data_IF_791044774200
#
_entry.id   IF_791044774200
#
_cell.length_a   1.000
_cell.length_b   1.000
_cell.length_c   1.000
_cell.angle_alpha   90.00
_cell.angle_beta   90.00
_cell.angle_gamma   90.00
#
_symmetry.space_group_name_H-M   'P 1'
#
loop_
_entity.id
_entity.type
_entity.pdbx_description
1 polymer ?
#
# COMPACT_ATOMS: atom_id res chain seq x y z
N UNK A 1 41.02 0.53 55.86
CA UNK A 1 39.90 0.29 55.16
C UNK A 1 39.57 0.72 54.24
N UNK A 2 39.48 0.15 52.77
CA UNK A 2 38.43 0.38 51.90
C UNK A 2 37.94 -0.74 51.41
N UNK A 3 36.51 0.18 51.45
CA UNK A 3 35.33 -1.05 50.76
C UNK A 3 35.19 -0.77 49.34
N UNK A 4 35.74 -2.02 48.95
CA UNK A 4 35.43 -2.08 47.36
C UNK A 4 33.41 -2.80 47.30
N UNK A 5 33.06 -1.77 46.21
CA UNK A 5 31.82 -2.22 45.90
C UNK A 5 31.74 -2.94 44.83
N UNK A 6 31.61 -3.94 45.17
CA UNK A 6 31.50 -4.64 43.49
C UNK A 6 30.16 -4.71 43.69
N UNK A 7 29.52 -3.98 42.50
CA UNK A 7 28.48 -4.21 41.57
C UNK A 7 28.11 -5.77 41.44
N UNK A 8 27.30 -6.50 41.46
CA UNK A 8 26.95 -8.01 40.55
C UNK A 8 26.95 -7.31 38.64
N UNK A 9 26.58 -8.15 38.09
CA UNK A 9 26.79 -7.41 36.13
C UNK A 9 25.39 -7.35 36.27
N UNK A 10 25.05 -6.73 36.12
CA UNK A 10 23.26 -6.48 35.43
C UNK A 10 23.53 -7.48 34.67
N UNK A 11 22.27 -8.58 34.71
CA UNK A 11 21.40 -9.62 33.55
C UNK A 11 20.40 -8.99 33.12
N UNK A 12 21.18 -8.86 31.48
CA UNK A 12 20.01 -8.42 31.00
C UNK A 12 18.93 -9.21 30.44
N UNK A 13 17.29 -8.28 30.80
CA UNK A 13 16.67 -9.19 30.43
C UNK A 13 16.32 -9.81 29.25
N UNK A 14 16.45 -11.52 29.25
CA UNK A 14 15.92 -11.76 28.62
C UNK A 14 15.18 -11.46 27.59
N UNK A 15 15.45 -10.69 26.82
CA UNK A 15 14.37 -10.49 25.68
C UNK A 15 14.12 -11.94 24.95
N UNK A 16 13.19 -12.75 25.16
CA UNK A 16 12.58 -13.84 24.07
C UNK A 16 12.04 -12.64 22.90
N UNK A 17 13.48 -12.46 21.63
CA UNK A 17 12.54 -11.81 20.85
C UNK A 17 12.11 -13.04 20.70
N UNK A 18 10.71 -13.17 19.90
CA UNK A 18 10.21 -13.54 19.06
C UNK A 18 10.49 -13.47 17.85
N UNK A 19 10.84 -14.41 16.91
CA UNK A 19 11.31 -14.21 15.91
C UNK A 19 10.04 -14.34 14.71
N UNK A 20 10.57 -12.95 14.14
CA UNK A 20 9.38 -11.88 13.23
C UNK A 20 8.43 -13.05 12.08
N UNK A 21 9.23 -14.23 12.08
CA UNK A 21 9.24 -14.98 10.91
C UNK A 21 8.63 -16.57 11.54
N UNK A 22 8.66 -16.36 12.95
CA UNK A 22 8.01 -17.55 13.79
C UNK A 22 6.47 -18.53 13.27
N UNK A 23 6.00 -17.21 12.55
CA UNK A 23 4.42 -18.18 12.22
C UNK A 23 4.59 -18.86 10.39
N UNK A 24 5.96 -18.42 10.04
CA UNK A 24 6.63 -19.03 8.63
C UNK A 24 6.51 -20.46 8.86
N UNK A 25 5.97 -21.29 7.83
CA UNK A 25 6.70 -22.75 7.94
C UNK A 25 8.11 -23.21 7.23
N UNK A 26 8.69 -24.18 7.60
CA UNK A 26 10.04 -23.66 6.80
C UNK A 26 9.96 -23.39 5.44
N UNK A 27 9.46 -24.23 4.66
CA UNK A 27 9.38 -24.11 3.17
C UNK A 27 9.32 -22.39 2.63
N UNK A 28 8.11 -21.96 3.63
CA UNK A 28 8.40 -20.22 3.45
C UNK A 28 9.46 -19.45 3.86
N UNK A 29 10.09 -19.94 4.51
CA UNK A 29 11.19 -19.12 5.34
C UNK A 29 12.68 -19.50 4.48
N UNK A 30 12.12 -20.43 3.55
CA UNK A 30 13.41 -20.88 2.95
C UNK A 30 13.63 -20.39 1.27
N UNK A 31 13.24 -19.37 1.04
CA UNK A 31 13.04 -18.44 -0.21
C UNK A 31 14.05 -17.97 -1.13
N UNK A 32 15.39 -18.23 -0.32
CA UNK A 32 16.00 -18.10 -1.11
C UNK A 32 17.09 -19.59 -1.84
N UNK A 33 16.06 -20.95 -1.42
CA UNK A 33 16.96 -22.33 -1.92
C UNK A 33 16.67 -22.23 -3.30
N UNK A 34 17.62 -22.98 -3.74
CA UNK A 34 17.43 -23.57 -5.40
C UNK A 34 16.33 -24.33 -5.54
N UNK A 35 15.36 -24.32 -6.47
CA UNK A 35 14.17 -25.30 -6.54
C UNK A 35 13.00 -24.15 -5.55
N UNK A 36 13.17 -23.53 -5.39
CA UNK A 36 11.92 -22.58 -4.29
C UNK A 36 11.00 -22.18 -5.12
N UNK A 37 9.49 -21.91 -5.45
CA UNK A 37 8.70 -21.65 -5.69
C UNK A 37 7.77 -20.62 -5.34
N UNK A 38 7.25 -19.59 -5.98
CA UNK A 38 6.45 -18.76 -4.82
C UNK A 38 4.57 -19.46 -5.64
N UNK A 39 3.91 -19.87 -4.55
CA UNK A 39 2.78 -20.36 -4.14
C UNK A 39 2.13 -19.04 -4.21
N UNK A 40 0.89 -18.85 -5.18
CA UNK A 40 0.21 -18.09 -4.92
C UNK A 40 -0.86 -18.53 -3.51
N UNK A 41 -0.72 -17.76 -2.69
CA UNK A 41 -1.65 -17.51 -0.99
C UNK A 41 -3.07 -17.76 -1.39
N UNK A 42 -3.48 -18.63 -0.88
CA UNK A 42 -4.70 -19.14 -0.95
C UNK A 42 -5.98 -17.99 -0.80
N UNK A 43 -7.00 -17.74 -1.31
CA UNK A 43 -7.89 -16.54 -1.29
C UNK A 43 -8.31 -16.19 0.67
N UNK A 44 -7.88 -15.13 1.03
CA UNK A 44 -8.73 -15.46 2.54
C UNK A 44 -9.43 -14.92 2.31
N UNK A 45 -11.16 -15.38 2.72
CA UNK A 45 -11.81 -15.09 3.37
C UNK A 45 -11.93 -13.44 3.78
N UNK A 46 -12.89 -12.75 3.01
CA UNK A 46 -12.45 -11.10 3.42
C UNK A 46 -13.29 -10.29 4.42
N UNK A 47 -12.89 -11.13 5.58
CA UNK A 47 -13.70 -10.35 6.56
C UNK A 47 -13.57 -9.15 6.61
N UNK A 48 -14.20 -8.08 7.45
CA UNK A 48 -14.20 -7.14 7.27
C UNK A 48 -13.07 -6.70 8.38
N UNK A 49 -11.96 -6.39 8.11
CA UNK A 49 -10.97 -5.87 9.65
C UNK A 49 -11.49 -4.28 10.04
N UNK A 50 -11.85 -4.50 11.26
CA UNK A 50 -11.32 -3.07 12.24
C UNK A 50 -10.30 -2.65 12.12
N UNK A 51 -9.61 -1.04 11.79
CA UNK A 51 -8.71 -0.36 11.27
C UNK A 51 -8.82 0.91 12.35
N UNK A 52 -7.94 0.92 13.28
CA UNK A 52 -8.33 1.90 14.64
C UNK A 52 -7.85 3.03 14.27
N UNK A 53 -8.60 4.52 14.15
CA UNK A 53 -8.06 5.57 13.79
C UNK A 53 -7.94 6.55 15.30
N UNK A 54 -6.53 6.37 16.00
CA UNK A 54 -6.23 7.71 17.04
C UNK A 54 -5.91 9.04 16.50
N UNK A 55 -6.08 9.69 17.49
CA UNK A 55 -5.93 11.46 17.37
C UNK A 55 -5.75 11.47 18.56
N UNK A 56 -4.53 12.80 18.74
CA UNK A 56 -4.63 13.65 19.42
C UNK A 56 -5.41 14.30 20.01
N UNK A 57 -6.48 15.25 19.16
CA UNK A 57 -6.92 16.08 19.40
C UNK A 57 -8.17 15.48 19.96
N UNK A 58 -8.89 16.88 21.00
CA UNK A 58 -9.43 16.18 22.75
C UNK A 58 -11.24 16.12 22.36
N UNK A 59 -11.44 17.02 20.90
CA UNK A 59 -12.31 16.78 20.63
C UNK A 59 -12.53 16.70 19.33
N UNK A 60 -13.36 15.90 18.33
CA UNK A 60 -13.47 15.67 17.09
C UNK A 60 -14.83 14.95 17.11
N UNK A 61 -15.67 15.40 15.52
CA UNK A 61 -16.33 14.34 15.30
C UNK A 61 -16.14 13.07 14.74
N UNK A 62 -16.61 11.87 14.96
CA UNK A 62 -16.20 10.88 14.73
C UNK A 62 -15.86 10.39 12.78
N UNK A 63 -16.62 11.05 12.38
CA UNK A 63 -17.02 10.68 11.05
C UNK A 63 -15.86 11.92 9.99
N UNK A 64 -16.11 13.53 10.83
CA UNK A 64 -15.37 14.08 10.17
C UNK A 64 -13.51 13.53 10.71
N UNK A 65 -13.34 12.34 11.77
CA UNK A 65 -11.75 11.92 11.74
C UNK A 65 -11.58 10.84 11.14
N UNK A 66 -12.61 10.24 10.97
CA UNK A 66 -12.69 9.18 9.43
C UNK A 66 -12.09 9.89 7.87
N UNK A 67 -13.21 10.62 8.00
CA UNK A 67 -12.96 11.63 6.77
C UNK A 67 -11.26 11.65 6.52
N UNK A 68 -10.88 12.87 7.59
CA UNK A 68 -9.32 13.70 7.87
C UNK A 68 -8.54 12.32 7.57
N UNK A 69 -8.82 11.18 8.10
CA UNK A 69 -8.21 10.14 7.81
C UNK A 69 -7.68 9.45 6.45
N UNK A 70 -8.72 9.10 5.84
CA UNK A 70 -9.17 8.50 4.62
C UNK A 70 -8.44 9.76 3.59
N UNK A 71 -8.56 10.74 3.54
CA UNK A 71 -7.98 11.71 3.00
C UNK A 71 -6.75 12.10 2.42
N UNK A 72 -5.82 11.81 3.66
CA UNK A 72 -4.52 12.07 4.26
C UNK A 72 -3.61 10.79 3.13
N UNK A 73 -4.23 9.59 2.63
CA UNK A 73 -3.53 9.13 1.83
C UNK A 73 -3.16 8.97 0.21
N UNK A 74 -4.25 9.73 -0.46
CA UNK A 74 -4.26 10.57 -1.72
C UNK A 74 -2.94 11.35 -1.75
N UNK A 75 -3.07 12.38 -0.43
CA UNK A 75 -2.12 13.61 -0.39
C UNK A 75 -0.94 13.21 -0.02
N UNK A 76 -0.88 12.00 0.60
CA UNK A 76 1.19 11.15 1.27
C UNK A 76 1.68 11.00 -0.10
N UNK A 77 0.48 9.59 -0.84
CA UNK A 77 1.05 9.03 -1.99
C UNK A 77 1.53 10.02 -3.11
N UNK A 78 0.93 11.19 -3.59
CA UNK A 78 0.87 12.62 -4.19
C UNK A 78 2.32 13.49 -3.92
N UNK A 79 2.81 13.33 -2.97
CA UNK A 79 3.85 14.02 -2.43
C UNK A 79 5.12 13.00 -2.42
N UNK A 80 4.98 11.77 -2.43
CA UNK A 80 5.93 10.89 -2.36
C UNK A 80 6.33 11.00 -4.12
N UNK A 81 5.06 10.64 -4.90
CA UNK A 81 5.44 10.91 -6.42
C UNK A 81 5.98 11.72 -7.26
N UNK A 82 5.30 12.64 -6.28
CA UNK A 82 5.91 14.19 -7.01
C UNK A 82 7.34 14.23 -6.70
N UNK A 83 8.17 13.73 -5.33
CA UNK A 83 9.11 14.31 -5.12
C UNK A 83 10.48 12.80 -5.67
N UNK A 84 9.68 11.57 -5.94
CA UNK A 84 10.32 10.81 -7.06
C UNK A 84 10.22 10.67 -8.20
N UNK A 85 9.60 11.77 -8.97
CA UNK A 85 9.57 11.97 -10.61
C UNK A 85 10.62 12.52 -10.92
N UNK A 86 11.19 13.61 -10.17
CA UNK A 86 12.58 14.40 -10.87
C UNK A 86 13.34 13.38 -10.65
N UNK A 87 13.71 11.97 -9.63
CA UNK A 87 15.06 11.66 -9.62
C UNK A 87 14.82 9.86 -10.90
N UNK A 88 13.62 9.78 -11.59
CA UNK A 88 13.33 8.90 -12.58
C UNK A 88 13.18 7.78 -12.07
N UNK A 89 12.36 8.01 -10.80
CA UNK A 89 11.47 7.00 -9.96
C UNK A 89 10.62 6.58 -9.92
N UNK A 90 9.86 5.84 -11.19
CA UNK A 90 8.56 5.09 -11.31
C UNK A 90 8.24 4.64 -10.14
N UNK A 91 7.24 5.09 -8.98
CA UNK A 91 6.58 4.63 -8.30
C UNK A 91 5.78 3.19 -8.14
N UNK A 92 5.21 3.26 -9.29
CA UNK A 92 4.41 1.74 -10.11
C UNK A 92 5.31 0.56 -9.76
N UNK A 93 6.75 0.71 -9.37
CA UNK A 93 7.99 -0.54 -9.24
C UNK A 93 7.06 -1.41 -8.91
N UNK A 94 6.13 -1.73 -8.08
CA UNK A 94 5.60 -2.79 -6.83
C UNK A 94 4.90 -3.72 -7.40
N UNK A 95 4.90 -4.03 -8.67
CA UNK A 95 4.83 -5.18 -9.03
C UNK A 95 4.92 -5.04 -11.06
N UNK A 96 5.61 -6.60 -11.62
CA UNK A 96 5.40 -6.50 -12.81
C UNK A 96 4.37 -6.06 -13.78
N UNK A 97 4.39 -4.58 -13.91
CA UNK A 97 3.42 -4.08 -14.71
C UNK A 97 4.02 -3.72 -16.19
N UNK A 98 3.23 -5.15 -16.77
CA UNK A 98 2.48 -4.76 -18.36
C UNK A 98 2.21 -3.64 -18.23
N UNK A 99 1.93 -2.34 -19.24
CA UNK A 99 1.29 -1.11 -19.49
C UNK A 99 -0.09 -1.91 -19.66
N UNK A 100 -1.11 -1.99 -18.63
CA UNK A 100 -2.43 -1.77 -18.11
C UNK A 100 -3.44 -0.69 -18.72
N UNK A 101 -3.91 -0.36 -19.54
CA UNK A 101 -4.60 0.44 -19.95
C UNK A 101 -5.33 1.32 -19.01
N UNK A 102 -5.65 2.16 -18.45
CA UNK A 102 -6.33 2.78 -17.46
C UNK A 102 -7.92 2.20 -18.07
N UNK A 103 -8.78 1.60 -17.33
CA UNK A 103 -10.13 1.28 -18.11
C UNK A 103 -10.73 2.39 -18.04
N UNK A 104 -11.13 3.51 -17.20
CA UNK A 104 -11.87 4.79 -17.16
C UNK A 104 -11.43 5.49 -17.64
N UNK A 105 -10.39 5.96 -18.59
CA UNK A 105 -9.10 6.20 -19.99
C UNK A 105 -10.04 6.16 -21.05
N UNK A 106 -9.87 4.68 -21.15
CA UNK A 106 -10.30 3.90 -22.52
C UNK A 106 -11.99 4.17 -22.63
N UNK A 107 -12.58 3.93 -21.29
CA UNK A 107 -14.60 4.30 -21.00
C UNK A 107 -14.27 5.77 -21.83
N UNK A 108 -13.81 6.76 -21.34
CA UNK A 108 -14.04 8.27 -21.48
C UNK A 108 -13.85 8.36 -22.94
N UNK A 109 -12.45 7.58 -23.35
CA UNK A 109 -12.14 7.95 -25.34
C UNK A 109 -13.51 7.26 -26.06
N UNK A 110 -13.80 6.46 -25.53
CA UNK A 110 -14.67 5.75 -26.52
C UNK A 110 -15.88 6.41 -26.54
N UNK A 111 -16.20 7.03 -25.08
CA UNK A 111 -17.71 7.93 -25.22
C UNK A 111 -17.27 9.27 -25.85
N UNK A 112 -16.55 9.33 -26.02
CA UNK A 112 -15.99 10.71 -26.74
C UNK A 112 -15.78 10.35 -28.20
N UNK A 113 -15.87 9.49 -28.54
CA UNK A 113 -15.37 8.78 -30.21
C UNK A 113 -17.43 8.70 -30.90
N UNK A 114 -17.61 8.03 -29.89
CA UNK A 114 -19.28 7.95 -29.97
C UNK A 114 -19.78 9.09 -30.67
N UNK A 115 -19.85 10.32 -29.63
CA UNK A 115 -20.18 11.66 -30.06
C UNK A 115 -19.91 12.11 -31.10
N UNK A 116 -18.39 11.95 -31.41
CA UNK A 116 -17.62 12.25 -32.67
C UNK A 116 -18.48 12.08 -33.82
N UNK A 117 -18.31 10.56 -33.98
CA UNK A 117 -19.37 9.88 -34.91
C UNK A 117 -20.49 10.33 -34.94
N UNK A 118 -21.69 10.57 -33.76
CA UNK A 118 -22.80 10.83 -34.25
C UNK A 118 -23.04 11.93 -34.62
N UNK A 119 -22.02 13.12 -33.79
CA UNK A 119 -22.42 14.32 -34.94
C UNK A 119 -21.82 14.58 -36.42
N UNK A 120 -20.66 13.71 -36.88
CA UNK A 120 -20.28 13.63 -38.34
C UNK A 120 -21.47 13.32 -39.15
N UNK A 121 -22.25 11.58 -38.24
CA UNK A 121 -23.30 11.41 -39.25
C UNK A 121 -24.34 12.59 -39.33
N UNK A 122 -24.86 13.25 -38.21
CA UNK A 122 -26.03 13.93 -38.09
C UNK A 122 -25.58 14.81 -39.51
N UNK A 123 -24.50 15.50 -39.64
CA UNK A 123 -23.61 17.12 -40.39
C UNK A 123 -23.66 15.66 -41.94
N UNK A 124 -23.29 14.92 -41.79
CA UNK A 124 -23.66 14.12 -43.45
C UNK A 124 -24.85 13.74 -43.74
N UNK A 125 -25.38 13.80 -42.94
CA UNK A 125 -26.70 13.56 -43.18
C UNK A 125 -27.63 14.96 -43.80
N UNK A 126 -27.23 16.07 -43.62
CA UNK A 126 -28.26 17.27 -43.55
C UNK A 126 -27.25 18.06 -44.90
N UNK A 127 -26.24 17.72 -45.98
CA UNK A 127 -26.46 17.70 -47.20
C UNK A 127 -27.26 17.11 -48.35
#
# INVERSE_FOLDING_TARGET
MQQHNSNPPIQAPVTSQERWDADLLQPERAWWQEGWQATAAPAKETTAKLIPIVTTVPTIDAIELAQTYIHRWPAQENVIKDYLLPLGLDTNHGFAKVAVENSEVARQRMHLQQRLSSMNWIIGRTR
#
